data_IF_018270717401
#
_entry.id   IF_018270717401
#
_cell.length_a   1.000
_cell.length_b   1.000
_cell.length_c   1.000
_cell.angle_alpha   90.00
_cell.angle_beta   90.00
_cell.angle_gamma   90.00
#
_symmetry.space_group_name_H-M   'P 1'
#
loop_
_entity.id
_entity.type
_entity.pdbx_description
1 polymer ?
#
# COMPACT_ATOMS: atom_id res chain seq x y z
N UNK A 1 0.14 20.77 9.69
CA UNK A 1 -0.32 19.82 8.62
C UNK A 1 -1.07 19.98 7.78
N UNK A 2 -2.49 20.10 8.08
CA UNK A 2 -3.57 20.44 6.65
C UNK A 2 -2.77 21.44 5.95
N UNK A 3 -2.37 22.56 6.60
CA UNK A 3 -1.91 23.65 5.53
C UNK A 3 -0.84 23.31 4.83
N UNK A 4 0.03 22.29 5.31
CA UNK A 4 1.20 21.90 4.09
C UNK A 4 0.35 20.99 3.32
N UNK A 5 -0.21 20.03 3.45
CA UNK A 5 -1.35 19.14 2.73
C UNK A 5 -2.19 20.10 1.28
N UNK A 6 -2.72 21.31 1.90
CA UNK A 6 -3.54 22.62 1.04
C UNK A 6 -2.33 23.16 0.30
N UNK A 7 -1.36 23.49 0.70
CA UNK A 7 -0.50 24.17 -0.24
C UNK A 7 0.02 23.56 -1.17
N UNK A 8 0.25 22.18 -1.27
CA UNK A 8 0.86 21.06 -2.02
C UNK A 8 -0.28 20.85 -3.02
N UNK A 9 -1.21 20.87 -2.74
CA UNK A 9 -2.04 20.25 -3.67
C UNK A 9 -2.61 21.74 -4.31
N UNK A 10 -2.61 22.73 -3.78
CA UNK A 10 -2.61 24.19 -5.03
C UNK A 10 -1.06 24.33 -5.85
N UNK A 11 -0.15 23.70 -5.30
CA UNK A 11 1.08 23.91 -6.19
C UNK A 11 1.17 22.96 -7.43
N UNK A 12 0.87 21.79 -6.91
CA UNK A 12 0.19 20.74 -8.03
C UNK A 12 -0.69 21.06 -8.78
N UNK A 13 -2.02 21.91 -8.95
CA UNK A 13 -3.35 22.44 -8.91
C UNK A 13 -2.84 23.28 -10.35
N UNK A 14 -2.00 23.95 -10.22
CA UNK A 14 -1.08 25.48 -10.67
C UNK A 14 -0.82 24.48 -11.75
N UNK A 15 -0.32 23.81 -12.01
CA UNK A 15 0.87 23.43 -13.28
C UNK A 15 -0.38 23.28 -14.51
N UNK A 16 0.49 23.36 -14.91
CA UNK A 16 0.27 23.47 -16.70
C UNK A 16 -0.02 22.06 -17.27
N UNK A 17 1.21 21.25 -17.04
CA UNK A 17 1.19 19.83 -17.35
C UNK A 17 0.39 18.54 -16.54
N UNK A 18 -0.74 18.74 -16.07
CA UNK A 18 -1.15 18.07 -15.21
C UNK A 18 -2.10 16.91 -15.62
N UNK A 19 -2.64 16.41 -15.10
CA UNK A 19 -3.66 15.43 -15.19
C UNK A 19 -5.20 16.38 -15.06
N UNK A 20 -5.85 15.68 -15.95
CA UNK A 20 -7.43 16.83 -15.92
C UNK A 20 -8.43 15.90 -15.49
N UNK A 21 -9.27 16.33 -14.50
CA UNK A 21 -10.27 15.75 -14.07
C UNK A 21 -11.92 16.41 -14.68
N UNK A 22 -12.72 15.86 -14.28
CA UNK A 22 -14.54 16.25 -15.00
C UNK A 22 -14.79 17.51 -13.69
N UNK A 23 -14.31 16.87 -12.27
CA UNK A 23 -14.69 17.88 -11.65
C UNK A 23 -13.38 17.80 -10.43
N UNK A 24 -12.72 19.06 -10.94
CA UNK A 24 -11.61 19.42 -9.85
C UNK A 24 -11.62 19.88 -8.59
N UNK A 25 -12.99 19.78 -8.22
CA UNK A 25 -13.56 19.93 -6.73
C UNK A 25 -13.51 18.70 -6.33
N UNK A 26 -13.55 17.49 -6.44
CA UNK A 26 -13.76 16.54 -5.85
C UNK A 26 -12.71 15.79 -5.75
N UNK A 27 -11.48 15.80 -6.67
CA UNK A 27 -10.65 15.29 -7.01
C UNK A 27 -9.45 16.02 -6.40
N UNK A 28 -9.33 17.70 -5.91
CA UNK A 28 -8.82 17.78 -4.93
C UNK A 28 -8.72 17.29 -3.20
N UNK A 29 -10.31 17.28 -2.88
CA UNK A 29 -10.94 16.79 -1.58
C UNK A 29 -10.25 15.14 -1.68
N UNK A 30 -10.87 14.58 -2.56
CA UNK A 30 -9.96 13.17 -2.54
C UNK A 30 -8.73 12.76 -2.37
N UNK A 31 -7.58 13.70 -3.26
CA UNK A 31 -6.48 14.07 -2.83
C UNK A 31 -6.11 14.30 -1.42
N UNK A 32 -6.51 15.48 -0.87
CA UNK A 32 -6.77 15.42 0.41
C UNK A 32 -6.56 14.99 1.51
N UNK A 33 -7.92 13.85 1.26
CA UNK A 33 -8.15 12.80 2.22
C UNK A 33 -7.04 11.75 2.25
N UNK A 34 -6.80 11.26 0.88
CA UNK A 34 -5.49 10.01 0.90
C UNK A 34 -3.93 11.17 1.21
N UNK A 35 -3.92 12.15 1.10
CA UNK A 35 -2.73 12.36 1.94
C UNK A 35 -2.91 12.87 3.49
N UNK A 36 -3.66 13.20 3.97
CA UNK A 36 -3.78 12.96 5.34
C UNK A 36 -3.54 11.55 5.91
N UNK A 37 -4.16 10.75 5.40
CA UNK A 37 -3.94 9.03 5.76
C UNK A 37 -2.33 8.70 5.87
N UNK A 38 -1.59 9.17 4.91
CA UNK A 38 -0.04 8.93 4.24
C UNK A 38 0.54 9.39 5.14
N UNK A 39 0.18 10.93 5.53
CA UNK A 39 1.19 11.57 5.97
C UNK A 39 0.75 10.85 7.69
N UNK A 40 -0.37 10.40 8.06
CA UNK A 40 -0.30 10.27 9.50
C UNK A 40 0.84 8.88 9.78
N UNK A 41 0.47 7.95 8.50
CA UNK A 41 1.07 6.62 8.58
C UNK A 41 2.44 6.83 8.46
N UNK A 42 2.90 7.75 7.80
CA UNK A 42 4.55 7.73 7.38
C UNK A 42 5.32 8.73 8.66
N UNK A 43 3.81 9.80 9.51
CA UNK A 43 4.50 10.51 10.80
C UNK A 43 4.95 8.90 11.80
N UNK A 44 4.17 7.88 11.66
CA UNK A 44 4.21 6.79 12.95
C UNK A 44 5.48 5.68 12.47
N UNK A 45 5.74 5.66 10.51
CA UNK A 45 6.92 5.12 10.32
C UNK A 45 8.64 5.69 10.65
N UNK A 46 8.03 7.32 10.54
CA UNK A 46 9.17 8.09 11.01
C UNK A 46 9.60 8.33 12.26
N UNK A 47 9.03 7.68 13.48
CA UNK A 47 8.74 8.11 14.62
C UNK A 47 9.33 6.64 14.98
N UNK A 48 8.92 5.49 14.75
CA UNK A 48 9.41 4.31 14.71
C UNK A 48 10.89 3.77 14.16
N UNK A 49 10.98 4.48 13.30
CA UNK A 49 12.36 4.34 13.03
C UNK A 49 13.67 4.93 13.46
N UNK A 50 12.81 6.40 13.94
CA UNK A 50 13.78 6.85 14.76
C UNK A 50 13.98 6.47 16.78
N UNK A 51 12.88 6.36 16.41
CA UNK A 51 13.08 5.81 18.07
C UNK A 51 13.67 4.08 18.23
N UNK A 52 13.92 3.69 17.30
CA UNK A 52 14.26 2.12 16.99
C UNK A 52 15.92 2.07 17.07
N UNK A 53 16.37 3.03 15.84
CA UNK A 53 17.60 2.55 15.10
C UNK A 53 18.36 4.01 14.70
N UNK A 54 17.78 5.28 15.61
CA UNK A 54 18.50 6.29 15.24
C UNK A 54 18.42 7.19 13.62
N UNK A 55 17.53 6.37 13.17
CA UNK A 55 17.73 6.28 11.44
C UNK A 55 16.62 7.85 11.29
N UNK A 56 17.07 8.92 10.44
CA UNK A 56 16.29 9.76 9.74
C UNK A 56 15.12 9.06 8.78
N UNK A 57 13.80 9.22 8.53
CA UNK A 57 13.25 8.71 7.26
C UNK A 57 12.52 10.23 7.33
N UNK A 58 12.27 11.14 6.04
CA UNK A 58 11.58 12.13 5.54
C UNK A 58 10.20 11.70 4.39
N UNK A 59 9.43 11.97 5.16
CA UNK A 59 8.10 11.50 3.61
C UNK A 59 7.86 12.96 2.63
N UNK A 60 7.91 12.75 1.61
CA UNK A 60 7.90 13.84 0.47
C UNK A 60 6.50 13.62 0.35
N UNK A 61 5.75 15.00 -0.18
CA UNK A 61 5.04 15.32 -1.51
C UNK A 61 5.44 16.05 -2.09
N UNK A 62 5.42 14.72 -3.34
CA UNK A 62 6.11 15.88 -4.87
C UNK A 62 4.71 16.10 -5.61
N UNK A 63 4.82 17.12 -6.29
CA UNK A 63 3.90 17.90 -6.91
C UNK A 63 4.19 17.69 -8.41
N UNK A 64 5.02 17.28 -9.32
CA UNK A 64 5.28 17.19 -10.04
C UNK A 64 4.01 16.43 -11.25
N UNK A 65 4.10 17.20 -12.27
CA UNK A 65 2.52 17.54 -13.30
C UNK A 65 2.18 16.12 -14.02
N UNK A 66 3.25 15.62 -14.12
CA UNK A 66 3.17 13.89 -14.66
C UNK A 66 3.89 13.00 -13.74
N UNK A 67 3.18 12.14 -13.60
CA UNK A 67 3.37 11.30 -12.81
C UNK A 67 4.58 10.32 -13.44
N UNK A 68 5.60 10.26 -13.17
CA UNK A 68 7.10 9.12 -13.57
C UNK A 68 6.69 8.05 -13.06
N UNK A 69 6.65 7.95 -11.68
CA UNK A 69 6.59 6.66 -10.63
C UNK A 69 5.18 6.66 -9.56
N UNK A 70 4.55 6.10 -9.22
CA UNK A 70 3.28 5.88 -8.07
C UNK A 70 4.10 6.62 -6.84
N UNK A 71 5.34 6.25 -6.64
CA UNK A 71 6.13 6.71 -5.59
C UNK A 71 7.50 6.47 -5.58
N UNK A 72 8.49 6.74 -4.89
CA UNK A 72 9.74 6.60 -4.99
C UNK A 72 10.32 6.59 -3.30
N UNK A 73 11.26 5.93 -3.30
CA UNK A 73 12.60 6.45 -2.21
C UNK A 73 13.91 6.12 -2.59
N UNK A 74 14.63 6.81 -2.03
CA UNK A 74 16.01 6.72 -2.23
C UNK A 74 16.92 6.87 -1.05
N UNK A 75 17.95 6.78 -0.61
CA UNK A 75 19.45 7.17 0.34
C UNK A 75 19.86 8.23 0.39
N UNK A 76 19.39 9.15 1.44
CA UNK A 76 20.52 9.93 1.61
C UNK A 76 21.45 10.07 2.85
N UNK A 77 22.24 11.16 2.83
CA UNK A 77 23.78 11.03 3.36
C UNK A 77 23.38 10.80 5.10
N UNK A 78 22.27 10.90 5.85
CA UNK A 78 21.64 11.26 7.04
C UNK A 78 20.43 9.54 7.45
N UNK A 79 19.74 9.07 6.43
CA UNK A 79 18.59 8.32 5.83
C UNK A 79 18.16 8.15 5.28
N UNK A 80 16.59 8.10 4.80
CA UNK A 80 15.90 7.60 3.77
C UNK A 80 14.83 8.66 3.33
N UNK A 81 14.92 9.54 2.15
CA UNK A 81 13.23 9.91 1.64
C UNK A 81 12.56 8.53 1.19
N UNK A 82 10.93 8.80 1.36
CA UNK A 82 9.97 7.84 0.66
C UNK A 82 9.01 9.41 0.65
N UNK A 83 8.51 9.04 -0.93
CA UNK A 83 7.35 10.09 -1.15
C UNK A 83 6.42 9.30 -1.84
N UNK A 84 5.38 10.43 -2.21
CA UNK A 84 4.19 10.13 -3.09
C UNK A 84 4.14 11.26 -4.12
N UNK A 85 3.61 10.96 -5.65
CA UNK A 85 3.44 11.73 -6.11
C UNK A 85 1.75 12.23 -6.47
N UNK A 86 1.46 13.47 -6.11
CA UNK A 86 0.17 13.80 -6.21
C UNK A 86 -0.67 13.57 -7.71
N UNK A 87 0.53 13.56 -8.72
CA UNK A 87 -0.18 13.29 -9.99
C UNK A 87 -0.16 11.78 -10.32
N UNK A 88 0.02 11.11 -9.62
CA UNK A 88 -0.36 9.52 -9.38
C UNK A 88 -1.58 9.26 -8.13
N UNK A 89 -1.85 10.06 -7.70
CA UNK A 89 -3.09 10.08 -6.37
C UNK A 89 -4.58 10.17 -7.36
N UNK A 90 -4.48 11.98 -8.34
CA UNK A 90 -5.33 12.53 -9.27
C UNK A 90 -5.57 11.12 -9.92
N UNK A 91 -4.42 10.53 -10.97
CA UNK A 91 -4.55 9.49 -11.96
C UNK A 91 -5.45 8.63 -11.21
N UNK A 92 -5.35 8.06 -10.26
CA UNK A 92 -6.25 7.10 -9.13
C UNK A 92 -7.47 7.16 -9.49
N UNK A 93 -7.69 8.97 -8.79
CA UNK A 93 -9.23 9.20 -8.43
C UNK A 93 -9.99 8.96 -9.83
N UNK A 94 -9.10 9.46 -11.27
CA UNK A 94 -9.77 9.62 -12.28
C UNK A 94 -10.20 8.20 -13.26
N UNK A 95 -9.48 7.43 -12.74
CA UNK A 95 -10.22 5.80 -13.21
C UNK A 95 -11.11 5.51 -12.10
N UNK A 96 -11.22 5.78 -11.00
CA UNK A 96 -12.36 5.37 -10.06
C UNK A 96 -13.75 5.94 -10.08
N UNK A 97 -13.62 7.51 -10.59
CA UNK A 97 -14.81 8.40 -10.55
C UNK A 97 -15.77 8.07 -11.42
N UNK A 98 -15.29 6.97 -12.43
CA UNK A 98 -16.63 6.41 -12.84
C UNK A 98 -17.37 5.20 -12.49
N UNK A 99 -16.35 4.60 -11.70
CA UNK A 99 -17.19 2.84 -10.81
C UNK A 99 -17.63 3.12 -10.32
N UNK A 100 -17.96 4.28 -9.22
CA UNK A 100 -18.61 4.80 -8.41
C UNK A 100 -20.21 4.58 -8.71
N UNK A 101 -20.69 4.91 -10.25
CA UNK A 101 -21.68 4.51 -10.27
C UNK A 101 -22.56 2.54 -10.45
N UNK A 102 -21.10 2.01 -10.40
CA UNK A 102 -21.65 0.54 -10.66
C UNK A 102 -21.63 -0.60 -9.70
N UNK A 103 -20.51 0.35 -8.39
CA UNK A 103 -20.35 -0.75 -7.49
C UNK A 103 -21.30 -1.09 -6.83
N UNK A 104 -22.45 -0.40 -6.70
CA UNK A 104 -23.53 -0.93 -5.60
C UNK A 104 -23.29 -1.44 -4.68
N UNK A 105 -22.29 -0.54 -3.32
CA UNK A 105 -21.88 -0.78 -2.17
C UNK A 105 -22.24 0.75 -1.40
N UNK A 106 -22.60 0.99 -0.01
CA UNK A 106 -22.79 2.15 0.34
C UNK A 106 -21.16 2.82 0.75
N UNK A 107 -20.21 2.68 0.30
CA UNK A 107 -18.90 2.96 0.39
C UNK A 107 -18.22 3.72 -0.65
N UNK A 108 -17.52 4.85 -0.53
CA UNK A 108 -17.14 5.83 -1.68
C UNK A 108 -15.65 5.12 -2.15
N UNK A 109 -15.78 5.02 -4.04
CA UNK A 109 -14.32 4.29 -4.31
C UNK A 109 -13.50 5.23 -4.27
N UNK A 110 -13.60 6.20 -3.61
CA UNK A 110 -11.99 7.07 -3.04
C UNK A 110 -11.56 5.72 -2.16
N UNK A 111 -12.05 5.51 -1.49
CA UNK A 111 -11.32 4.47 -0.62
C UNK A 111 -10.51 3.28 -1.40
N UNK A 112 -10.44 2.85 -2.56
CA UNK A 112 -9.65 2.15 -3.49
C UNK A 112 -8.19 2.97 -3.77
N UNK A 113 -8.47 4.19 -3.96
CA UNK A 113 -7.30 5.34 -4.05
C UNK A 113 -6.67 5.03 -2.87
N UNK A 114 -7.02 5.30 -1.70
CA UNK A 114 -6.52 5.40 -0.29
C UNK A 114 -5.72 4.26 -0.17
N UNK A 115 -6.05 2.96 -0.39
CA UNK A 115 -5.64 1.61 -0.17
C UNK A 115 -4.36 1.31 -0.89
N UNK A 116 -4.88 2.01 -2.35
CA UNK A 116 -3.35 1.83 -3.58
C UNK A 116 -2.30 2.66 -3.01
N UNK A 117 -2.46 3.80 -2.82
CA UNK A 117 -1.37 4.58 -1.84
C UNK A 117 -1.17 4.46 -0.75
N UNK A 118 -1.53 3.99 0.15
CA UNK A 118 -0.90 3.10 1.38
C UNK A 118 -0.01 1.87 1.22
N UNK A 119 -0.51 1.37 0.46
CA UNK A 119 0.27 0.10 -0.83
C UNK A 119 1.54 0.31 -1.07
N UNK A 120 1.49 1.36 -1.55
CA UNK A 120 2.49 1.79 -2.57
C UNK A 120 3.92 2.38 -2.14
N UNK A 121 3.27 3.42 -0.57
CA UNK A 121 4.35 3.94 0.40
C UNK A 121 5.06 3.09 0.74
N UNK A 122 3.94 2.05 1.42
CA UNK A 122 4.50 0.87 2.15
C UNK A 122 5.32 -0.04 1.49
N UNK A 123 5.18 -0.03 0.12
CA UNK A 123 6.49 -0.83 -1.34
C UNK A 123 7.55 0.19 -0.57
N UNK A 124 7.75 1.50 -1.22
CA UNK A 124 8.61 2.43 -0.45
C UNK A 124 9.31 2.49 1.13
N UNK A 125 8.74 2.27 1.75
CA UNK A 125 9.25 1.97 3.34
C UNK A 125 9.98 0.99 3.61
N UNK A 126 9.63 -0.47 2.35
CA UNK A 126 9.91 -1.47 2.83
C UNK A 126 11.35 -1.53 1.81
N UNK A 127 11.32 -0.86 0.99
CA UNK A 127 13.01 -0.35 0.17
C UNK A 127 13.95 -0.15 1.30
N UNK A 128 13.56 1.28 2.05
CA UNK A 128 14.29 1.60 2.83
C UNK A 128 14.58 1.08 4.28
N UNK A 129 13.59 0.13 5.19
CA UNK A 129 13.77 -0.92 6.62
C UNK A 129 14.30 -2.08 5.98
N UNK A 130 14.08 -2.54 4.88
CA UNK A 130 15.14 -3.82 4.40
C UNK A 130 15.99 -4.14 3.53
N UNK A 131 17.07 -2.90 3.39
CA UNK A 131 18.21 -2.63 3.31
C UNK A 131 18.26 -2.49 1.61
N UNK A 132 17.28 -2.70 0.67
CA UNK A 132 17.39 -2.76 -0.34
C UNK A 132 18.30 -1.86 -1.17
N UNK A 133 18.33 -0.65 -0.27
CA UNK A 133 19.40 0.17 -0.84
C UNK A 133 21.19 0.06 -0.60
N UNK A 134 21.15 -1.07 0.54
CA UNK A 134 22.43 -1.54 1.18
C UNK A 134 23.17 -2.42 0.00
N UNK A 135 24.02 -2.03 -0.76
CA UNK A 135 24.91 -2.93 -1.63
C UNK A 135 25.66 -3.89 -0.91
N UNK A 136 24.67 -5.15 -0.71
CA UNK A 136 25.70 -6.39 -0.54
C UNK A 136 25.92 -7.01 -1.97
N UNK A 137 27.37 -7.58 -1.51
CA UNK A 137 28.14 -8.25 -2.97
C UNK A 137 27.17 -9.51 -2.85
N UNK A 138 26.65 -9.77 -4.12
CA UNK A 138 25.25 -10.99 -3.86
C UNK A 138 26.38 -12.30 -4.68
N UNK A 139 25.54 -13.50 -4.08
CA UNK A 139 25.81 -14.57 -5.16
C UNK A 139 25.04 -14.56 -6.52
N UNK A 140 23.80 -14.21 -6.39
CA UNK A 140 22.49 -14.13 -7.20
C UNK A 140 22.72 -13.47 -8.47
N UNK A 141 24.07 -12.76 -9.00
CA UNK A 141 23.57 -12.09 -10.42
C UNK A 141 23.04 -10.59 -10.34
N UNK A 142 22.16 -11.00 -11.61
CA UNK A 142 21.47 -9.63 -12.49
C UNK A 142 20.51 -9.95 -11.77
N UNK A 143 19.38 -10.78 -11.63
CA UNK A 143 18.82 -11.47 -10.95
C UNK A 143 17.69 -10.43 -9.29
N UNK A 144 18.72 -9.31 -9.15
CA UNK A 144 18.66 -8.59 -8.28
C UNK A 144 17.45 -8.09 -7.71
N UNK A 145 17.13 -7.19 -8.92
CA UNK A 145 16.44 -6.07 -8.40
C UNK A 145 14.83 -6.17 -8.74
N UNK A 146 14.59 -7.64 -9.78
CA UNK A 146 13.31 -8.18 -9.99
C UNK A 146 12.91 -8.65 -7.98
N UNK A 147 13.75 -9.37 -7.46
CA UNK A 147 13.57 -9.92 -6.33
C UNK A 147 13.41 -8.91 -5.35
N UNK A 148 13.75 -8.05 -5.50
CA UNK A 148 13.71 -6.81 -4.29
C UNK A 148 12.70 -5.52 -4.77
N UNK A 149 11.82 -5.54 -6.15
CA UNK A 149 11.13 -5.40 -6.01
C UNK A 149 9.37 -6.16 -5.87
N UNK A 150 9.96 -7.49 -6.05
CA UNK A 150 8.69 -7.93 -5.60
C UNK A 150 8.71 -8.41 -4.05
N UNK A 151 9.59 -8.28 -3.48
CA UNK A 151 9.57 -8.27 -2.11
C UNK A 151 8.70 -6.87 -1.33
N UNK A 152 9.46 -5.54 -2.05
CA UNK A 152 8.81 -4.68 -1.57
C UNK A 152 7.45 -4.17 -2.11
N UNK A 153 6.50 -5.21 -2.88
CA UNK A 153 5.45 -4.87 -3.19
C UNK A 153 4.57 -5.89 -2.05
N UNK A 154 5.50 -7.43 -2.11
CA UNK A 154 4.81 -7.93 -1.05
C UNK A 154 4.86 -7.32 0.47
N UNK A 155 5.48 -6.55 0.83
CA UNK A 155 5.51 -5.54 1.81
C UNK A 155 4.81 -4.37 1.88
N UNK A 156 4.59 -3.73 0.75
CA UNK A 156 3.64 -2.89 0.04
C UNK A 156 2.48 -3.15 1.03
N UNK A 157 1.96 -4.29 0.61
CA UNK A 157 0.83 -5.17 0.92
C UNK A 157 0.51 -5.43 2.70
N UNK A 158 1.57 -5.24 3.04
CA UNK A 158 1.38 -5.74 4.85
C UNK A 158 1.51 -4.19 5.43
N UNK A 159 1.91 -3.05 4.60
CA UNK A 159 2.19 -1.64 5.04
C UNK A 159 0.20 -1.15 5.07
N UNK A 160 0.00 -1.60 3.58
CA UNK A 160 -1.43 -1.03 3.67
C UNK A 160 -2.40 -1.40 4.90
N UNK A 161 -2.38 -2.68 5.36
CA UNK A 161 -2.87 -2.59 6.78
C UNK A 161 -2.44 -2.16 8.06
N UNK A 162 -0.86 -2.11 7.82
CA UNK A 162 -0.39 -1.35 9.08
C UNK A 162 -0.60 -0.14 9.16
N UNK A 163 -0.98 0.47 8.02
CA UNK A 163 -1.35 2.33 8.05
C UNK A 163 -2.78 2.08 8.57
N UNK A 164 -3.65 1.12 8.74
CA UNK A 164 -5.51 0.82 9.17
C UNK A 164 -5.11 0.36 10.47
N UNK A 165 -3.78 0.02 11.18
CA UNK A 165 -3.90 -0.51 12.78
C UNK A 165 -4.04 0.98 13.46
N UNK A 166 -3.75 2.13 12.70
CA UNK A 166 -3.69 3.04 13.47
C UNK A 166 -5.15 3.74 13.43
N UNK A 167 -5.56 3.77 14.74
CA UNK A 167 -7.19 3.93 15.12
C UNK A 167 -7.30 5.24 14.30
N UNK A 168 -6.93 6.48 14.46
CA UNK A 168 -6.90 7.43 14.06
C UNK A 168 -7.03 7.45 11.91
N UNK A 169 -6.16 6.82 11.50
CA UNK A 169 -6.29 6.77 10.03
C UNK A 169 -7.74 5.71 9.71
N UNK A 170 -7.94 4.80 10.69
CA UNK A 170 -9.10 3.79 10.69
C UNK A 170 -10.49 4.82 10.59
N UNK A 171 -10.54 5.97 11.71
CA UNK A 171 -11.49 6.59 12.02
C UNK A 171 -11.63 7.77 10.63
N UNK A 172 -10.48 8.22 9.96
CA UNK A 172 -11.08 9.22 8.95
C UNK A 172 -11.31 8.04 8.38
N UNK A 173 -10.66 7.06 7.70
CA UNK A 173 -10.98 6.23 6.00
C UNK A 173 -12.59 5.55 6.35
N UNK A 174 -13.41 5.73 7.43
CA UNK A 174 -14.73 5.77 7.88
C UNK A 174 -15.58 6.84 7.33
N UNK A 175 -14.90 8.08 7.82
CA UNK A 175 -15.55 9.23 7.80
C UNK A 175 -15.23 10.13 6.53
N UNK A 176 -14.45 9.84 5.45
CA UNK A 176 -13.97 10.09 4.14
C UNK A 176 -14.82 9.12 2.80
N UNK A 177 -14.87 7.72 3.36
CA UNK A 177 -15.40 6.87 2.52
C UNK A 177 -16.58 6.03 2.88
N UNK A 178 -17.31 6.36 4.18
CA UNK A 178 -17.84 5.06 4.58
C UNK A 178 -17.33 4.01 5.08
N UNK A 179 -16.78 3.75 4.62
CA UNK A 179 -15.51 2.33 4.61
C UNK A 179 -15.46 2.03 6.21
N UNK A 180 -16.63 0.82 6.63
CA UNK A 180 -16.56 0.72 8.29
C UNK A 180 -16.79 -0.27 8.90
N UNK A 181 -17.18 -1.38 8.04
CA UNK A 181 -16.89 -3.14 7.95
C UNK A 181 -15.53 -3.49 7.86
N UNK A 182 -14.97 -4.36 8.25
CA UNK A 182 -13.60 -5.29 8.03
C UNK A 182 -13.63 -5.70 6.56
N UNK A 183 -15.17 -6.70 6.53
CA UNK A 183 -14.76 -6.75 4.96
C UNK A 183 -15.10 -6.00 3.73
N UNK A 184 -15.61 -4.54 4.36
CA UNK A 184 -15.71 -3.39 3.24
C UNK A 184 -14.25 -2.69 2.87
N UNK A 185 -13.53 -3.11 4.35
CA UNK A 185 -11.59 -2.67 4.93
C UNK A 185 -11.24 -3.57 3.01
N UNK A 186 -11.19 -4.87 3.89
CA UNK A 186 -10.41 -5.70 2.87
C UNK A 186 -10.86 -5.84 1.43
N UNK A 187 -12.31 -5.96 0.81
CA UNK A 187 -12.51 -5.54 -0.53
C UNK A 187 -11.75 -4.29 -0.75
N UNK A 188 -11.56 -3.29 -0.36
CA UNK A 188 -11.25 -2.06 -0.62
C UNK A 188 -9.62 -1.95 -0.99
N UNK A 189 -8.86 -2.88 -0.08
CA UNK A 189 -7.68 -3.56 0.16
C UNK A 189 -7.34 -3.71 -1.35
N UNK A 190 -8.15 -5.22 -2.07
CA UNK A 190 -7.73 -6.05 -2.90
C UNK A 190 -8.26 -4.99 -4.09
N UNK A 191 -8.96 -4.29 -4.25
CA UNK A 191 -9.72 -3.79 -5.30
C UNK A 191 -8.29 -2.44 -5.60
N UNK A 192 -7.83 -1.98 -4.36
CA UNK A 192 -6.73 -0.63 -4.58
C UNK A 192 -5.37 -1.00 -4.38
N UNK A 193 -5.10 -2.36 -4.57
CA UNK A 193 -3.84 -3.28 -5.01
C UNK A 193 -3.71 -3.59 -6.33
N UNK A 194 -5.57 -3.87 -7.63
CA UNK A 194 -5.28 -4.44 -8.71
C UNK A 194 -5.06 -3.09 -9.36
N UNK A 195 -5.72 -2.00 -8.54
CA UNK A 195 -5.72 -0.69 -9.03
C UNK A 195 -4.34 -0.11 -9.17
N UNK A 196 -3.98 -0.04 -7.89
CA UNK A 196 -2.83 0.13 -8.14
C UNK A 196 -1.76 -0.58 -9.46
N UNK A 197 -1.69 -1.69 -9.24
CA UNK A 197 -0.38 -2.73 -10.14
C UNK A 197 -0.96 -1.85 -11.65
N UNK A 198 -2.50 -1.95 -12.51
CA UNK A 198 -2.68 -1.91 -13.34
C UNK A 198 -2.48 -0.31 -13.86
N UNK A 199 -2.75 0.63 -12.94
CA UNK A 199 -1.90 1.75 -13.33
C UNK A 199 -0.30 1.64 -13.26
N UNK A 200 0.54 1.03 -12.81
CA UNK A 200 1.54 1.10 -12.67
C UNK A 200 1.95 0.67 -14.18
N UNK A 201 1.48 -0.42 -14.50
CA UNK A 201 1.30 -1.11 -15.88
C UNK A 201 1.35 -0.33 -17.23
N UNK A 202 0.68 0.94 -17.09
CA UNK A 202 -0.22 1.46 -17.92
C UNK A 202 1.32 2.96 -18.38
N UNK A 203 1.78 2.49 -17.11
CA UNK A 203 2.87 4.08 -16.95
C UNK A 203 4.74 3.45 -17.19
N UNK A 204 5.10 2.20 -16.82
CA UNK A 204 6.06 1.69 -17.05
C UNK A 204 6.44 1.03 -18.47
N UNK A 205 7.88 1.47 -18.96
CA UNK A 205 8.38 0.91 -20.04
C UNK A 205 9.36 -0.14 -20.06
N UNK A 206 9.71 -0.34 -18.42
CA UNK A 206 10.63 -1.50 -18.71
C UNK A 206 10.41 -2.64 -18.10
N UNK A 207 9.93 -3.56 -18.71
CA UNK A 207 9.71 -4.54 -18.73
C UNK A 207 10.85 -5.68 -17.67
N UNK A 208 12.14 -5.46 -17.82
CA UNK A 208 13.29 -5.89 -17.08
C UNK A 208 13.43 -5.65 -15.98
N UNK A 209 12.95 -4.21 -15.26
CA UNK A 209 12.55 -4.17 -13.60
C UNK A 209 12.04 -4.04 -13.45
N UNK A 210 10.69 -4.19 -13.07
CA UNK A 210 9.07 -4.68 -12.94
C UNK A 210 8.01 -6.25 -13.49
N UNK A 211 7.57 -6.69 -12.40
CA UNK A 211 7.19 -7.62 -12.62
C UNK A 211 5.74 -7.04 -13.37
N UNK A 212 5.12 -8.22 -14.04
CA UNK A 212 3.76 -8.11 -14.95
C UNK A 212 2.75 -7.37 -13.81
N UNK A 213 1.46 -6.67 -13.94
CA UNK A 213 0.69 -6.04 -13.34
C UNK A 213 0.07 -7.09 -12.08
N UNK A 214 -0.29 -8.44 -13.10
CA UNK A 214 -0.85 -9.79 -12.13
C UNK A 214 0.10 -9.80 -11.36
N UNK A 215 1.36 -10.28 -11.34
CA UNK A 215 2.57 -10.60 -10.49
C UNK A 215 2.53 -9.86 -9.44
N UNK A 216 2.42 -8.19 -9.69
CA UNK A 216 2.34 -7.10 -8.73
C UNK A 216 1.52 -7.21 -7.65
N UNK A 217 0.18 -7.25 -8.30
CA UNK A 217 -1.46 -7.33 -7.35
C UNK A 217 -1.52 -8.68 -6.49
N UNK A 218 -0.46 -9.82 -7.34
CA UNK A 218 -0.50 -11.02 -6.05
C UNK A 218 0.42 -10.63 -4.96
N UNK A 219 1.60 -10.28 -5.27
CA UNK A 219 2.25 -9.93 -4.41
C UNK A 219 1.70 -9.31 -3.25
N UNK A 220 1.58 -7.87 -3.52
CA UNK A 220 0.07 -6.82 -2.63
C UNK A 220 -0.69 -7.40 -1.72
N UNK A 221 -1.46 -8.78 -2.72
CA UNK A 221 -2.29 -9.26 -1.92
C UNK A 221 -1.99 -10.51 -0.85
N UNK A 222 -0.68 -10.81 -1.25
CA UNK A 222 -0.44 -12.18 -0.34
C UNK A 222 0.39 -11.52 0.68
N UNK A 223 1.01 -10.26 0.53
CA UNK A 223 1.02 -9.59 2.15
C UNK A 223 -0.20 -9.04 2.68
N UNK A 224 -1.10 -8.53 2.34
CA UNK A 224 -2.35 -8.60 2.83
C UNK A 224 -2.99 -9.42 3.52
N UNK A 225 -2.72 -10.64 3.05
CA UNK A 225 -4.09 -11.54 3.66
C UNK A 225 -2.52 -12.52 4.79
N UNK A 226 -1.56 -11.93 4.81
CA UNK A 226 -0.41 -12.88 5.42
C UNK A 226 -0.65 -11.84 6.83
N UNK A 227 -0.83 -10.20 6.82
CA UNK A 227 -0.95 -9.16 7.70
C UNK A 227 -1.89 -9.43 8.39
N UNK A 228 -2.98 -9.60 7.68
CA UNK A 228 -4.71 -10.03 8.70
C UNK A 228 -4.73 -10.98 8.97
N UNK A 229 -3.96 -12.06 8.44
CA UNK A 229 -4.12 -13.36 9.80
C UNK A 229 -3.38 -13.39 10.76
N UNK A 230 -2.11 -12.44 10.53
CA UNK A 230 -1.41 -11.97 11.65
C UNK A 230 -1.76 -11.86 13.32
N UNK A 231 -2.64 -10.60 12.55
CA UNK A 231 -3.62 -9.83 13.88
C UNK A 231 -4.69 -10.58 14.16
N UNK A 232 -4.96 -11.93 13.69
CA UNK A 232 -5.86 -12.72 15.01
C UNK A 232 -7.47 -12.39 14.47
N UNK A 233 -7.80 -11.19 13.82
CA UNK A 233 -9.22 -10.94 14.37
C UNK A 233 -9.65 -10.85 12.55
N UNK A 234 -9.29 -11.03 11.47
CA UNK A 234 -10.12 -11.46 10.64
C UNK A 234 -9.81 -12.97 10.23
N UNK A 235 -10.74 -13.80 10.55
CA UNK A 235 -11.23 -15.59 10.34
C UNK A 235 -10.94 -15.91 8.61
N UNK A 236 -9.72 -16.75 8.26
CA UNK A 236 -9.41 -17.21 7.14
C UNK A 236 -10.64 -16.79 6.07
N UNK A 237 -11.77 -17.56 6.51
CA UNK A 237 -12.66 -17.75 5.15
C UNK A 237 -13.56 -16.18 4.96
N UNK A 238 -13.36 -15.28 5.75
CA UNK A 238 -14.02 -13.86 5.66
C UNK A 238 -12.66 -13.42 4.82
N UNK A 239 -11.70 -13.44 4.86
CA UNK A 239 -10.61 -13.29 4.49
C UNK A 239 -11.20 -13.36 2.89
N UNK A 240 -10.92 -14.94 2.69
CA UNK A 240 -10.93 -15.43 1.15
C UNK A 240 -12.25 -14.79 0.66
N UNK A 241 -13.52 -14.82 0.96
CA UNK A 241 -14.66 -14.59 1.11
C UNK A 241 -14.79 -12.92 -0.12
N UNK A 242 -14.07 -12.26 0.62
CA UNK A 242 -13.89 -10.60 0.48
C UNK A 242 -12.97 -10.56 -0.67
N UNK A 243 -11.93 -11.71 -0.85
CA UNK A 243 -10.96 -11.90 -2.07
C UNK A 243 -12.21 -11.85 -3.30
N UNK A 244 -12.60 -13.15 -2.55
CA UNK A 244 -13.71 -13.38 -4.43
C UNK A 244 -15.11 -11.77 -4.46
N UNK A 245 -15.63 -11.75 -3.56
CA UNK A 245 -16.09 -10.13 -3.59
C UNK A 245 -15.20 -9.11 -4.70
N UNK A 246 -14.28 -8.86 -4.20
CA UNK A 246 -13.16 -7.92 -4.80
C UNK A 246 -12.65 -8.16 -6.11
N UNK A 247 -12.69 -9.49 -6.43
CA UNK A 247 -12.33 -9.95 -7.39
C UNK A 247 -13.32 -9.33 -8.89
N UNK A 248 -14.33 -10.06 -8.26
CA UNK A 248 -16.11 -9.33 -8.98
C UNK A 248 -15.88 -8.24 -9.39
N UNK A 249 -15.92 -7.12 -8.50
CA UNK A 249 -15.32 -5.73 -8.63
C UNK A 249 -14.61 -5.38 -9.18
N UNK A 250 -13.04 -5.80 -9.18
CA UNK A 250 -12.14 -5.49 -9.96
C UNK A 250 -12.05 -5.91 -10.96
N UNK A 251 -12.69 -7.41 -11.44
CA UNK A 251 -12.97 -7.81 -12.82
C UNK A 251 -13.99 -6.49 -13.60
N UNK A 252 -14.75 -6.16 -13.19
CA UNK A 252 -15.86 -5.11 -13.59
C UNK A 252 -15.12 -3.37 -13.82
N UNK A 253 -14.51 -3.48 -13.06
CA UNK A 253 -13.87 -2.15 -12.82
C UNK A 253 -12.38 -2.16 -14.04
N UNK A 254 -11.88 -3.30 -14.27
CA UNK A 254 -10.63 -3.41 -14.92
C UNK A 254 -11.44 -3.66 -16.91
N UNK A 255 -12.65 -4.30 -17.16
CA UNK A 255 -13.32 -4.39 -18.20
C UNK A 255 -13.67 -2.63 -18.47
N UNK A 256 -14.18 -2.10 -18.02
CA UNK A 256 -14.26 -0.62 -18.13
C UNK A 256 -12.76 0.00 -18.09
N UNK A 257 -11.84 -0.18 -17.37
CA UNK A 257 -10.63 1.05 -17.25
C UNK A 257 -10.00 0.48 -18.20
N UNK A 258 -9.75 -0.99 -18.79
CA UNK A 258 -8.81 -1.25 -19.71
C UNK A 258 -9.13 -1.66 -21.27
N UNK A 259 -10.41 -1.65 -20.81
CA UNK A 259 -10.84 -1.95 -22.74
C UNK A 259 -11.27 -3.86 -22.77
N UNK A 260 -11.10 -4.17 -24.46
CA UNK A 260 -11.08 -5.37 -24.53
C UNK A 260 -9.86 -5.94 -24.94
N UNK A 261 -8.64 -5.23 -24.07
CA UNK A 261 -7.26 -5.60 -24.35
C UNK A 261 -7.02 -6.29 -23.55
N UNK A 262 -7.73 -6.44 -22.45
CA UNK A 262 -7.54 -7.40 -21.24
C UNK A 262 -8.42 -8.59 -21.52
N UNK A 263 -8.90 -8.89 -22.49
CA UNK A 263 -9.57 -10.05 -23.27
C UNK A 263 -8.38 -11.05 -23.87
N UNK A 264 -7.21 -10.61 -23.72
CA UNK A 264 -5.92 -11.50 -24.00
C UNK A 264 -5.38 -11.64 -22.29
N UNK A 265 -5.79 -11.50 -21.31
CA UNK A 265 -4.80 -11.62 -19.80
C UNK A 265 -5.88 -11.11 -18.86
N UNK A 266 -6.84 -11.44 -18.77
CA UNK A 266 -8.17 -10.84 -17.83
C UNK A 266 -7.08 -11.20 -16.31
N UNK A 267 -7.47 -9.90 -15.71
CA UNK A 267 -7.09 -10.03 -14.66
C UNK A 267 -7.38 -11.39 -13.42
N UNK A 268 -6.06 -11.94 -13.23
CA UNK A 268 -6.04 -13.33 -13.02
C UNK A 268 -6.54 -13.67 -11.92
N UNK A 269 -7.36 -14.89 -11.51
CA UNK A 269 -7.37 -15.03 -10.69
C UNK A 269 -6.45 -15.45 -9.98
N UNK A 270 -6.62 -15.92 -8.14
CA UNK A 270 -5.65 -15.97 -7.66
C UNK A 270 -4.75 -17.54 -8.29
N UNK A 271 -5.54 -18.20 -8.90
CA UNK A 271 -4.94 -19.54 -9.57
C UNK A 271 -3.99 -19.07 -10.71
N UNK A 272 -4.29 -17.53 -11.74
CA UNK A 272 -3.57 -17.59 -12.91
C UNK A 272 -2.50 -16.55 -12.87
N UNK A 273 -2.96 -15.59 -11.36
CA UNK A 273 -1.51 -15.34 -11.06
C UNK A 273 -0.35 -16.41 -10.47
N UNK A 274 -0.69 -17.39 -9.65
CA UNK A 274 0.04 -18.34 -8.68
C UNK A 274 0.32 -19.08 -10.40
N UNK A 275 -0.09 -19.22 -11.20
CA UNK A 275 0.41 -20.19 -12.78
C UNK A 275 1.54 -19.40 -13.01
N UNK A 276 1.77 -17.88 -13.19
CA UNK A 276 2.53 -16.67 -13.55
C UNK A 276 3.97 -17.00 -12.48
N UNK A 277 3.61 -17.56 -11.25
CA UNK A 277 4.61 -17.90 -10.25
C UNK A 277 5.54 -18.80 -11.03
N UNK A 278 7.54 -18.65 -10.78
CA UNK A 278 7.98 -20.15 -11.01
C UNK A 278 7.86 -20.75 -9.42
N UNK A 279 7.96 -21.83 -9.45
CA UNK A 279 7.53 -22.27 -8.15
C UNK A 279 8.82 -22.03 -6.55
N UNK A 280 9.64 -21.74 -7.05
CA UNK A 280 10.77 -21.16 -6.31
C UNK A 280 10.96 -19.96 -5.85
N UNK A 281 10.12 -18.88 -6.47
CA UNK A 281 10.03 -17.61 -6.61
C UNK A 281 10.36 -16.93 -5.19
N UNK A 282 9.18 -17.42 -4.83
CA UNK A 282 8.96 -17.20 -2.97
C UNK A 282 9.85 -17.61 -2.30
N UNK A 283 10.41 -18.94 -2.28
CA UNK A 283 11.81 -19.30 -1.52
C UNK A 283 12.84 -18.24 -2.08
N UNK A 284 13.18 -17.39 -3.19
CA UNK A 284 13.95 -16.99 -4.08
C UNK A 284 14.03 -15.47 -2.97
N UNK A 285 12.58 -14.89 -3.02
CA UNK A 285 12.19 -13.66 -2.04
C UNK A 285 12.26 -14.18 -0.62
N UNK A 286 11.93 -14.73 -0.03
CA UNK A 286 12.74 -14.84 1.10
C UNK A 286 14.20 -15.26 1.38
N UNK A 287 15.00 -16.01 0.74
CA UNK A 287 16.21 -16.15 0.75
C UNK A 287 16.65 -14.61 0.93
N UNK A 288 16.83 -14.20 -0.19
CA UNK A 288 16.95 -12.72 -0.98
C UNK A 288 16.58 -11.63 0.30
N UNK A 289 15.01 -11.80 0.96
CA UNK A 289 14.96 -10.98 1.99
C UNK A 289 15.82 -11.12 3.23
N UNK A 290 16.33 -12.22 3.38
CA UNK A 290 17.34 -12.21 4.62
C UNK A 290 18.85 -11.79 4.58
N UNK A 291 19.52 -11.75 3.46
CA UNK A 291 20.42 -11.10 2.80
C UNK A 291 20.31 -10.16 2.79
N UNK A 292 19.04 -8.76 2.81
CA UNK A 292 19.25 -7.55 2.22
C UNK A 292 19.05 -7.19 4.25
N UNK A 293 17.90 -7.42 4.31
CA UNK A 293 17.89 -7.15 6.05
C UNK A 293 18.87 -7.43 6.88
N UNK A 294 19.82 -8.36 6.30
CA UNK A 294 21.12 -8.60 7.43
C UNK A 294 21.92 -7.40 6.92
N UNK A 295 21.91 -6.65 5.51
CA UNK A 295 22.40 -5.78 5.14
C UNK A 295 22.12 -4.47 6.06
N UNK A 296 20.99 -4.19 6.19
CA UNK A 296 19.95 -3.45 6.52
C UNK A 296 20.25 -2.68 7.79
N UNK A 297 20.46 -1.35 7.92
CA UNK A 297 20.85 -0.69 9.55
C UNK A 297 20.10 -1.05 10.55
N UNK A 298 18.93 -1.30 9.89
CA UNK A 298 17.64 -2.11 10.87
C UNK A 298 17.42 -3.44 11.45
N UNK A 299 19.23 -3.92 11.27
CA UNK A 299 19.51 -5.10 11.77
C UNK A 299 20.39 -5.26 12.84
N UNK A 300 20.69 -4.34 13.19
CA UNK A 300 21.85 -3.92 13.95
C UNK A 300 21.28 -3.68 15.42
N UNK A 301 19.58 -3.47 15.74
CA UNK A 301 18.84 -3.32 16.96
C UNK A 301 18.50 -4.80 17.49
N UNK A 302 18.33 -5.66 16.12
CA UNK A 302 18.09 -6.86 16.30
C UNK A 302 19.04 -7.97 17.38
N UNK A 303 19.98 -8.04 17.13
CA UNK A 303 21.07 -9.03 17.88
C UNK A 303 21.22 -9.13 19.41
N UNK A 304 20.64 -7.36 19.88
CA UNK A 304 20.69 -8.30 21.16
C UNK A 304 19.36 -9.02 21.61
N UNK A 305 18.42 -9.74 21.04
CA UNK A 305 17.16 -10.51 21.31
C UNK A 305 17.19 -11.64 20.22
N UNK A 306 18.28 -12.64 20.11
CA UNK A 306 18.36 -13.98 19.73
C UNK A 306 18.27 -14.23 18.19
N UNK A 307 18.00 -14.80 17.62
CA UNK A 307 17.11 -15.48 16.49
C UNK A 307 16.51 -15.93 16.38
N UNK A 308 15.25 -15.70 15.12
CA UNK A 308 14.03 -16.16 15.28
C UNK A 308 12.92 -16.14 14.53
N UNK A 309 12.68 -14.79 15.01
CA UNK A 309 11.68 -14.21 14.30
C UNK A 309 12.04 -12.45 13.32
N UNK A 310 12.29 -12.50 12.08
CA UNK A 310 12.05 -11.29 11.35
C UNK A 310 10.92 -10.84 11.78
N UNK A 311 10.92 -9.93 12.84
CA UNK A 311 9.64 -8.90 12.95
C UNK A 311 8.94 -8.03 11.87
N UNK A 312 8.10 -8.37 11.16
CA UNK A 312 6.90 -7.79 10.14
C UNK A 312 6.97 -6.51 11.00
N UNK A 313 7.10 -5.23 10.72
CA UNK A 313 6.52 -3.85 11.38
C UNK A 313 6.08 -4.13 12.62
N UNK A 314 6.63 -3.89 13.73
CA UNK A 314 5.69 -4.49 14.68
C UNK A 314 5.27 -2.75 14.93
N UNK A 315 4.47 -2.98 14.53
CA UNK A 315 3.23 -1.17 14.53
C UNK A 315 3.22 -1.81 16.48
N UNK A 316 3.97 -1.14 17.39
CA UNK A 316 4.65 -0.71 18.53
C UNK A 316 2.69 0.03 18.54
N UNK A 317 1.79 -0.07 19.58
CA UNK A 317 0.32 0.70 19.94
C UNK A 317 1.02 1.89 20.47
N UNK A 318 1.29 2.95 20.22
CA UNK A 318 1.63 4.06 21.28
C UNK A 318 1.29 3.99 22.54
N UNK A 319 2.46 3.91 22.83
CA UNK A 319 2.75 3.58 24.52
C UNK A 319 1.45 3.99 25.18
N UNK A 320 0.14 3.62 25.93
CA UNK A 320 -0.21 4.16 26.28
C UNK A 320 0.30 3.91 28.05
N UNK A 321 -0.04 4.61 29.09
CA UNK A 321 0.19 3.96 30.09
C UNK A 321 -0.95 3.29 30.63
N UNK A 322 -0.62 2.13 31.10
CA UNK A 322 -0.91 0.88 31.48
C UNK A 322 -2.65 0.86 31.68
N UNK A 323 -3.48 0.55 30.70
CA UNK A 323 -4.68 0.79 31.02
C UNK A 323 -5.71 -0.21 29.90
N UNK A 324 -6.14 -0.96 30.20
CA UNK A 324 -7.44 -2.05 29.54
C UNK A 324 -8.24 -1.56 28.58
N UNK A 325 -7.99 -0.88 27.51
CA UNK A 325 -8.83 0.00 26.47
C UNK A 325 -8.14 0.01 25.56
N UNK A 326 -6.90 -0.69 24.96
CA UNK A 326 -6.77 -1.24 23.47
C UNK A 326 -7.53 -2.10 22.90
N UNK A 327 -8.45 -3.16 23.76
CA UNK A 327 -9.76 -3.64 23.37
C UNK A 327 -10.29 -2.72 22.21
N UNK A 328 -10.59 -1.29 22.68
CA UNK A 328 -11.05 -0.52 21.56
C UNK A 328 -11.55 -0.57 20.14
N UNK A 329 -10.16 -0.81 20.01
CA UNK A 329 -10.37 -0.47 18.29
C UNK A 329 -11.00 -1.92 17.59
N UNK A 330 -11.25 -3.08 18.02
CA UNK A 330 -12.19 -4.32 18.11
C UNK A 330 -13.49 -3.94 18.52
N UNK A 331 -14.04 -3.10 19.68
CA UNK A 331 -15.19 -2.50 20.00
C UNK A 331 -16.02 -2.06 19.30
N UNK A 332 -15.41 -1.54 18.24
CA UNK A 332 -16.52 -0.55 17.19
C UNK A 332 -16.28 -1.69 15.99
N UNK A 333 -15.64 -2.73 15.97
CA UNK A 333 -15.88 -4.15 15.33
C UNK A 333 -16.62 -4.49 15.51
N UNK A 334 -17.18 -4.76 16.78
CA UNK A 334 -17.97 -5.27 17.77
C UNK A 334 -19.44 -4.92 17.23
N UNK A 335 -19.77 -3.58 16.37
CA UNK A 335 -20.57 -3.18 17.36
C UNK A 335 -21.97 -3.59 16.16
N UNK A 336 -23.30 -4.46 16.82
CA UNK A 336 -24.26 -5.00 16.63
C UNK A 336 -25.18 -4.11 16.04
N UNK A 337 -25.91 -4.17 14.75
CA UNK A 337 -26.74 -2.95 14.15
C UNK A 337 -27.97 -3.22 15.48
N UNK A 338 -28.41 -1.79 15.77
CA UNK A 338 -29.73 -1.78 16.45
C UNK A 338 -30.99 -2.71 15.58
N UNK A 339 -31.57 -3.54 16.14
CA UNK A 339 -32.49 -3.92 15.43
C UNK A 339 -33.71 -2.68 15.24
N UNK A 340 -34.14 -2.40 13.99
CA UNK A 340 -35.54 -1.62 13.91
C UNK A 340 -36.61 -1.88 14.13
#
# INVERSE_FOLDING_TARGET
>A
MNEFIDLKISEYFSREYRSVSKDEGKAKIAIRQTLTILVNTANNVIRMARDNDGIEIKFIIDTAGEPLKPATSHKTTWGYDAGIEIGFIHLLYNKVEHVAKEHGRAYDPVAFVIMACLTAIGHEFAHSLKGHFARAATALGERVAPLEENEADRRGGEGSLAGLLNRKNCELLAQYTRVSQPNDIVEAAFVGHWLLAATIADYERDEKLYAPAEQRAAMFNIGFIKASLSVKHLKPHDTFLSFLEAREIARKISKELFGSSVERGGLPGLEDAIKGFAPDIIERIQARSVETYAASPFNRASTDQGPGEAHCIRVQEPSPPLNKRSRGFWKLLQWRPRPR
#
